data_IF_768543033478
#
_entry.id   IF_768543033478
#
_cell.length_a   1.000
_cell.length_b   1.000
_cell.length_c   1.000
_cell.angle_alpha   90.00
_cell.angle_beta   90.00
_cell.angle_gamma   90.00
#
_symmetry.space_group_name_H-M   'P 1'
#
loop_
_entity.id
_entity.type
_entity.pdbx_description
1 polymer ?
#
# COMPACT_ATOMS: atom_id res chain seq x y z
N UNK A 1 -30.14 -12.30 5.35
CA UNK A 1 -30.84 -13.57 4.03
C UNK A 1 -30.03 -13.06 2.80
N UNK A 2 -28.99 -14.07 2.25
CA UNK A 2 -28.24 -13.81 1.24
C UNK A 2 -28.88 -14.46 0.27
N UNK A 3 -28.66 -13.69 -0.75
CA UNK A 3 -29.23 -14.29 -2.12
C UNK A 3 -28.33 -14.06 -3.40
N UNK A 4 -27.20 -14.82 -3.12
CA UNK A 4 -26.61 -15.13 -4.33
C UNK A 4 -26.76 -15.94 -5.11
N UNK A 5 -27.22 -15.75 -6.64
CA UNK A 5 -27.71 -16.29 -7.49
C UNK A 5 -27.26 -15.44 -8.84
N UNK A 6 -26.55 -15.95 -9.60
CA UNK A 6 -25.92 -15.97 -10.96
C UNK A 6 -27.29 -15.72 -11.66
N UNK A 7 -26.58 -14.07 -12.54
CA UNK A 7 -27.44 -14.36 -14.05
C UNK A 7 -28.09 -12.86 -14.55
N UNK A 8 -28.75 -12.11 -13.70
CA UNK A 8 -30.05 -11.61 -13.51
C UNK A 8 -30.23 -10.63 -12.17
N UNK A 9 -30.08 -9.58 -12.45
CA UNK A 9 -30.78 -8.80 -11.07
C UNK A 9 -32.16 -8.95 -11.02
N UNK A 10 -32.78 -8.73 -9.12
CA UNK A 10 -33.82 -9.20 -9.08
C UNK A 10 -34.56 -7.75 -9.58
N UNK A 11 -35.89 -7.77 -9.37
CA UNK A 11 -37.15 -7.06 -9.99
C UNK A 11 -36.51 -5.50 -9.14
N UNK A 12 -36.67 -5.87 -7.69
CA UNK A 12 -36.08 -5.07 -6.90
C UNK A 12 -34.64 -3.93 -7.09
N UNK A 13 -33.85 -4.75 -7.25
CA UNK A 13 -32.49 -3.96 -7.94
C UNK A 13 -32.83 -3.44 -9.07
N UNK A 14 -33.39 -3.70 -10.31
CA UNK A 14 -34.09 -3.00 -11.53
C UNK A 14 -34.71 -1.73 -10.56
N UNK A 15 -35.89 -2.03 -10.46
CA UNK A 15 -36.22 -0.41 -9.73
C UNK A 15 -35.42 0.22 -8.76
N UNK A 16 -34.78 0.07 -7.60
CA UNK A 16 -33.77 0.66 -7.42
C UNK A 16 -32.50 1.92 -7.93
N UNK A 17 -32.16 0.63 -8.93
CA UNK A 17 -31.53 1.15 -10.13
C UNK A 17 -32.31 2.16 -11.28
N UNK A 18 -33.34 2.14 -11.28
CA UNK A 18 -34.26 3.23 -11.99
C UNK A 18 -34.21 3.93 -11.63
N UNK A 19 -34.98 4.07 -10.38
CA UNK A 19 -34.94 5.11 -9.03
C UNK A 19 -33.69 6.28 -9.21
N UNK A 20 -32.50 5.80 -9.12
CA UNK A 20 -30.86 5.91 -8.75
C UNK A 20 -30.93 7.05 -10.07
N UNK A 21 -31.43 6.75 -11.47
CA UNK A 21 -30.87 6.75 -12.67
C UNK A 21 -31.51 7.87 -13.16
N UNK A 22 -32.97 7.89 -12.93
CA UNK A 22 -33.85 8.76 -12.32
C UNK A 22 -33.33 10.41 -12.40
N UNK A 23 -33.22 9.70 -10.63
CA UNK A 23 -32.38 11.13 -9.68
C UNK A 23 -31.58 12.00 -10.49
N UNK A 24 -30.60 11.14 -11.13
CA UNK A 24 -28.96 11.46 -11.35
C UNK A 24 -28.80 12.19 -13.31
N UNK A 25 -30.28 12.03 -13.53
CA UNK A 25 -30.53 12.57 -15.10
C UNK A 25 -30.17 13.80 -15.37
N UNK A 26 -29.06 14.12 -15.98
CA UNK A 26 -28.76 15.50 -16.65
C UNK A 26 -29.46 16.77 -16.97
N UNK A 27 -29.73 17.57 -17.22
CA UNK A 27 -30.46 18.30 -17.84
C UNK A 27 -30.00 17.92 -19.45
N UNK A 28 -30.66 18.61 -20.54
CA UNK A 28 -30.56 18.37 -21.73
C UNK A 28 -29.02 17.87 -22.41
N UNK A 29 -28.42 16.95 -22.22
CA UNK A 29 -27.22 16.48 -22.55
C UNK A 29 -26.40 17.11 -23.85
N UNK A 30 -25.53 18.12 -24.05
CA UNK A 30 -24.77 18.98 -24.62
C UNK A 30 -23.43 18.49 -24.93
N UNK A 31 -22.60 17.77 -26.12
CA UNK A 31 -21.22 17.81 -25.53
C UNK A 31 -20.52 18.99 -25.92
N UNK A 32 -21.22 20.18 -26.21
CA UNK A 32 -20.38 21.60 -25.57
C UNK A 32 -20.27 22.09 -24.71
N UNK A 33 -20.99 21.62 -23.79
CA UNK A 33 -21.23 21.67 -22.12
C UNK A 33 -19.76 21.37 -21.28
N UNK A 34 -19.24 20.54 -22.06
CA UNK A 34 -18.20 20.02 -21.24
C UNK A 34 -16.71 20.42 -22.05
N UNK A 35 -15.74 21.14 -21.80
CA UNK A 35 -14.33 21.85 -22.22
C UNK A 35 -13.44 21.08 -21.59
N UNK A 36 -12.59 20.92 -22.79
CA UNK A 36 -11.05 19.90 -22.26
C UNK A 36 -10.54 20.79 -21.14
N UNK A 37 -10.38 20.45 -19.92
CA UNK A 37 -9.77 20.91 -18.67
C UNK A 37 -8.27 21.56 -18.97
N UNK A 38 -7.63 20.46 -20.08
CA UNK A 38 -5.94 20.49 -20.22
C UNK A 38 -5.79 21.57 -21.32
N UNK A 39 -6.22 21.75 -22.18
CA UNK A 39 -6.36 23.00 -22.94
C UNK A 39 -7.24 23.91 -22.52
N UNK A 40 -8.34 24.05 -22.13
CA UNK A 40 -8.43 25.64 -21.62
C UNK A 40 -7.56 25.81 -20.53
N UNK A 41 -6.78 25.55 -19.66
CA UNK A 41 -5.37 25.54 -18.47
C UNK A 41 -4.43 25.84 -19.98
N UNK A 42 -3.72 25.32 -20.72
CA UNK A 42 -3.22 25.66 -21.63
C UNK A 42 -3.28 27.16 -22.55
N UNK A 43 -3.87 27.37 -22.75
CA UNK A 43 -4.59 28.67 -23.49
C UNK A 43 -4.52 29.67 -22.38
N UNK A 44 -5.19 28.89 -20.96
CA UNK A 44 -5.02 30.27 -20.08
C UNK A 44 -4.07 30.56 -19.55
N UNK A 45 -2.97 29.70 -19.71
CA UNK A 45 -1.21 30.17 -19.50
C UNK A 45 -1.17 31.13 -20.61
N UNK A 46 -0.99 30.85 -21.71
CA UNK A 46 -0.67 30.92 -22.82
C UNK A 46 -1.01 32.89 -22.82
N UNK A 47 -2.40 32.74 -22.50
CA UNK A 47 -2.97 34.34 -22.66
C UNK A 47 -2.31 35.11 -21.63
N UNK A 48 -1.99 34.53 -20.33
CA UNK A 48 -1.09 35.38 -19.12
C UNK A 48 -0.10 35.90 -19.21
N UNK A 49 0.20 35.13 -20.61
CA UNK A 49 1.87 35.20 -20.63
C UNK A 49 1.95 36.09 -21.81
N UNK A 50 1.05 36.82 -22.62
CA UNK A 50 1.01 37.66 -23.82
C UNK A 50 0.53 39.07 -22.86
N UNK A 51 -0.26 38.79 -21.77
CA UNK A 51 -0.96 39.86 -21.06
C UNK A 51 -0.18 40.66 -20.35
N UNK A 52 1.36 40.15 -20.22
CA UNK A 52 2.30 40.59 -19.00
C UNK A 52 1.36 40.34 -17.77
N UNK A 53 0.41 39.62 -17.59
CA UNK A 53 -0.40 39.22 -15.98
C UNK A 53 0.70 38.60 -15.38
N UNK A 54 0.76 39.08 -13.92
CA UNK A 54 1.75 38.52 -13.26
C UNK A 54 1.24 37.04 -12.35
N UNK A 55 1.80 36.12 -12.48
CA UNK A 55 1.77 34.47 -12.46
C UNK A 55 0.67 33.59 -11.10
N UNK A 56 0.69 34.60 -9.82
CA UNK A 56 -0.76 34.92 -9.12
C UNK A 56 -1.92 34.95 -9.45
N UNK A 57 -1.97 35.05 -10.28
CA UNK A 57 -3.77 34.94 -10.99
C UNK A 57 -3.82 33.36 -10.62
N UNK A 58 -4.40 32.65 -9.09
CA UNK A 58 -4.75 31.58 -8.65
C UNK A 58 -5.62 30.84 -9.11
N UNK A 59 -6.36 31.21 -10.43
CA UNK A 59 -8.13 30.90 -11.22
C UNK A 59 -7.40 29.40 -11.89
N UNK A 60 -7.14 28.47 -11.18
CA UNK A 60 -6.98 27.38 -11.98
C UNK A 60 -8.38 27.18 -12.66
N UNK A 61 -8.75 27.16 -14.34
CA UNK A 61 -9.89 26.91 -14.86
C UNK A 61 -10.54 25.69 -13.84
N UNK A 62 -11.85 25.81 -13.97
CA UNK A 62 -12.88 25.21 -13.40
C UNK A 62 -13.18 23.92 -14.36
N UNK A 63 -12.56 22.66 -14.15
CA UNK A 63 -12.99 21.19 -14.35
C UNK A 63 -14.23 20.97 -14.55
N UNK A 64 -14.86 21.14 -15.49
CA UNK A 64 -16.65 21.05 -16.03
C UNK A 64 -17.14 19.46 -15.98
N UNK A 65 -15.44 18.88 -16.75
CA UNK A 65 -15.78 17.24 -16.36
C UNK A 65 -16.04 16.39 -15.11
N UNK A 66 -15.92 16.92 -14.24
CA UNK A 66 -15.75 16.00 -12.68
C UNK A 66 -17.42 16.43 -12.44
N UNK A 67 -18.09 15.73 -11.75
CA UNK A 67 -19.26 15.60 -11.58
C UNK A 67 -19.72 16.23 -10.49
N UNK A 68 -20.80 16.39 -10.62
CA UNK A 68 -21.46 17.81 -9.76
C UNK A 68 -21.81 17.11 -8.65
N UNK A 69 -20.66 18.39 -7.55
CA UNK A 69 -21.50 17.53 -6.28
C UNK A 69 -22.39 17.84 -5.59
N UNK A 70 -22.89 19.06 -6.30
CA UNK A 70 -23.91 19.11 -5.74
C UNK A 70 -25.78 18.30 -6.12
N UNK A 71 -25.52 17.36 -6.98
CA UNK A 71 -26.69 16.16 -7.75
C UNK A 71 -26.19 15.26 -6.97
N UNK A 72 -24.98 15.27 -6.60
CA UNK A 72 -24.43 13.77 -5.93
C UNK A 72 -24.81 13.64 -4.04
N UNK A 73 -24.58 15.06 -4.02
CA UNK A 73 -25.47 14.90 -2.18
C UNK A 73 -27.09 14.73 -2.57
N UNK A 74 -27.73 15.58 -3.69
CA UNK A 74 -29.47 15.06 -3.79
C UNK A 74 -29.78 13.68 -3.80
N UNK A 75 -28.86 12.84 -4.77
CA UNK A 75 -28.99 11.43 -5.03
C UNK A 75 -27.91 10.37 -3.76
N UNK A 76 -27.44 11.08 -2.81
CA UNK A 76 -27.22 10.17 -1.46
C UNK A 76 -28.51 9.16 -1.25
N UNK A 77 -29.27 9.39 -1.07
CA UNK A 77 -30.17 8.60 -0.09
C UNK A 77 -30.96 7.91 -1.24
N UNK A 78 -31.35 7.83 -2.38
CA UNK A 78 -30.91 6.78 -3.49
C UNK A 78 -30.18 6.14 -3.64
N UNK A 79 -28.75 6.64 -4.23
CA UNK A 79 -27.19 5.65 -4.25
C UNK A 79 -27.12 4.76 -2.97
N UNK A 80 -27.92 4.89 -1.52
CA UNK A 80 -27.52 4.38 -0.42
C UNK A 80 -28.51 3.09 -0.50
N UNK A 81 -29.87 3.61 -0.94
CA UNK A 81 -31.01 2.67 -1.14
C UNK A 81 -30.42 1.31 -1.62
N UNK A 82 -30.17 1.44 -3.10
CA UNK A 82 -29.85 0.40 -4.06
C UNK A 82 -28.19 -0.05 -4.12
N UNK A 83 -27.17 0.67 -3.08
CA UNK A 83 -26.40 -0.35 -2.44
C UNK A 83 -26.69 -1.38 -1.44
N UNK A 84 -27.59 -1.13 -0.56
CA UNK A 84 -28.21 -1.68 0.49
C UNK A 84 -29.16 -2.90 -0.17
N UNK A 85 -29.89 -2.28 -1.48
CA UNK A 85 -30.53 -3.68 -1.98
C UNK A 85 -29.28 -4.61 -2.96
N UNK A 86 -28.64 -3.93 -3.52
CA UNK A 86 -28.03 -5.02 -3.89
C UNK A 86 -26.64 -5.94 -3.45
N UNK A 87 -25.91 -5.38 -2.52
CA UNK A 87 -24.91 -5.91 -1.33
C UNK A 87 -25.24 -5.89 -0.66
N UNK A 88 -26.35 -5.63 0.36
CA UNK A 88 -26.47 -6.06 1.08
C UNK A 88 -26.37 -4.59 2.68
N UNK A 89 -27.06 -4.38 3.72
CA UNK A 89 -26.26 -3.64 4.75
C UNK A 89 -25.22 -3.85 5.15
N UNK A 90 -24.69 -5.39 5.67
CA UNK A 90 -23.49 -5.35 6.17
C UNK A 90 -22.18 -5.74 5.00
N UNK A 91 -22.42 -5.29 3.80
CA UNK A 91 -21.38 -5.36 3.10
C UNK A 91 -20.49 -4.31 3.24
N UNK A 92 -20.21 -3.23 3.93
CA UNK A 92 -19.00 -2.68 4.38
C UNK A 92 -18.44 -2.95 5.68
N UNK A 93 -19.28 -4.05 6.24
CA UNK A 93 -18.52 -4.58 7.25
C UNK A 93 -17.69 -6.21 6.94
N UNK A 94 -18.32 -6.18 5.60
CA UNK A 94 -17.63 -7.78 5.19
C UNK A 94 -16.67 -7.22 4.23
N UNK A 95 -16.47 -5.78 3.85
CA UNK A 95 -15.32 -5.52 3.20
C UNK A 95 -14.10 -5.14 4.19
N UNK A 96 -14.56 -4.67 5.30
CA UNK A 96 -13.47 -4.21 6.60
C UNK A 96 -12.91 -4.97 7.29
N UNK A 97 -13.50 -6.97 7.34
CA UNK A 97 -13.53 -7.89 7.50
C UNK A 97 -12.63 -8.64 6.35
N UNK A 98 -12.96 -8.40 5.22
CA UNK A 98 -11.98 -9.26 4.45
C UNK A 98 -10.33 -8.11 4.68
N UNK A 99 -10.72 -7.02 4.57
CA UNK A 99 -9.45 -6.29 4.54
C UNK A 99 -8.59 -6.48 5.90
N UNK A 100 -9.12 -6.89 6.81
CA UNK A 100 -8.04 -7.00 8.08
C UNK A 100 -7.63 -8.90 8.03
N UNK A 101 -8.62 -9.95 7.72
CA UNK A 101 -7.93 -10.60 7.48
C UNK A 101 -6.68 -10.73 6.43
N UNK A 102 -6.98 -10.33 5.16
CA UNK A 102 -5.89 -9.93 4.36
C UNK A 102 -4.18 -9.14 4.71
N UNK A 103 -4.86 -7.88 5.73
CA UNK A 103 -3.20 -8.18 6.59
C UNK A 103 -2.94 -8.82 7.68
N UNK A 104 -3.77 -10.28 8.01
CA UNK A 104 -3.71 -10.90 9.10
C UNK A 104 -2.30 -11.88 8.15
N UNK A 105 -2.76 -12.00 7.05
CA UNK A 105 -2.23 -13.09 6.44
C UNK A 105 -0.72 -12.42 5.51
N UNK A 106 -0.57 -11.31 5.89
CA UNK A 106 0.67 -10.57 5.40
C UNK A 106 1.78 -10.25 6.87
N UNK A 107 1.34 -10.47 8.14
CA UNK A 107 1.90 -10.66 9.06
C UNK A 107 2.28 -12.08 9.61
N UNK A 108 1.79 -13.37 9.20
CA UNK A 108 2.45 -14.40 9.02
C UNK A 108 3.80 -14.39 8.90
N UNK A 109 4.14 -13.75 7.61
CA UNK A 109 5.26 -13.46 7.21
C UNK A 109 6.87 -12.57 8.01
N UNK A 110 6.20 -11.73 9.04
CA UNK A 110 6.77 -11.26 9.57
C UNK A 110 7.06 -12.16 11.08
N UNK A 111 6.30 -12.94 11.64
CA UNK A 111 6.45 -13.74 12.50
C UNK A 111 7.46 -15.04 12.14
N UNK A 112 7.88 -15.48 10.90
CA UNK A 112 8.67 -16.45 10.54
C UNK A 112 10.46 -15.92 10.48
N UNK A 113 10.02 -14.74 10.39
CA UNK A 113 11.58 -13.72 10.12
C UNK A 113 11.94 -13.56 11.61
N UNK A 114 11.14 -13.43 12.78
CA UNK A 114 11.22 -12.86 14.29
C UNK A 114 11.74 -15.00 14.92
N UNK A 115 11.59 -15.62 13.91
CA UNK A 115 12.01 -16.85 15.25
C UNK A 115 12.93 -17.14 14.75
N UNK A 116 13.36 -17.20 13.03
CA UNK A 116 14.65 -17.33 12.81
C UNK A 116 15.71 -16.37 13.61
N UNK A 117 15.33 -15.20 14.15
CA UNK A 117 15.97 -14.92 15.05
C UNK A 117 16.45 -15.16 16.73
N UNK A 118 15.58 -16.14 17.18
CA UNK A 118 15.89 -16.63 18.19
C UNK A 118 16.90 -17.69 18.34
N UNK A 119 16.53 -18.70 16.87
CA UNK A 119 17.60 -19.32 17.06
C UNK A 119 18.87 -19.03 16.34
N UNK A 120 19.20 -18.05 16.09
CA UNK A 120 20.31 -17.28 15.60
C UNK A 120 21.17 -16.86 17.51
N UNK A 121 20.50 -16.83 18.42
CA UNK A 121 21.41 -16.15 19.77
C UNK A 121 21.57 -17.38 20.22
N UNK A 122 21.42 -18.67 20.11
CA UNK A 122 21.49 -19.54 21.23
C UNK A 122 22.52 -20.62 20.90
N UNK A 123 22.66 -20.67 19.52
CA UNK A 123 24.30 -21.13 18.81
C UNK A 123 25.30 -20.41 18.86
N UNK A 124 25.78 -19.16 19.49
CA UNK A 124 26.81 -18.29 19.91
C UNK A 124 27.31 -18.03 21.83
N UNK A 125 25.86 -18.50 22.30
CA UNK A 125 26.08 -18.36 23.69
C UNK A 125 27.14 -19.33 24.59
N UNK A 126 27.56 -20.72 23.27
CA UNK A 126 28.24 -21.51 24.25
C UNK A 126 30.03 -21.12 23.72
N UNK A 127 30.49 -20.07 22.97
CA UNK A 127 31.96 -20.17 22.47
C UNK A 127 32.69 -19.06 22.57
N UNK A 128 33.56 -19.12 23.33
CA UNK A 128 34.11 -18.29 23.74
C UNK A 128 35.34 -17.41 22.82
N UNK A 129 34.89 -16.99 22.18
CA UNK A 129 35.40 -16.19 21.18
C UNK A 129 36.39 -15.30 21.25
N UNK A 130 36.88 -14.90 22.32
CA UNK A 130 38.11 -14.40 23.11
C UNK A 130 38.99 -15.31 23.51
N UNK A 131 38.71 -16.59 23.62
CA UNK A 131 40.07 -17.44 23.86
C UNK A 131 40.32 -18.13 22.84
N UNK A 132 39.11 -18.11 21.58
CA UNK A 132 39.71 -18.49 20.38
C UNK A 132 40.46 -17.54 19.14
N UNK A 133 40.56 -16.29 19.86
CA UNK A 133 41.20 -15.39 18.99
C UNK A 133 42.65 -15.43 19.60
N UNK A 134 42.93 -15.42 20.66
CA UNK A 134 44.30 -15.72 21.57
C UNK A 134 44.65 -16.66 21.09
N UNK A 135 44.28 -18.07 21.36
CA UNK A 135 44.79 -19.21 20.55
C UNK A 135 44.71 -19.30 18.91
N UNK A 136 44.12 -18.14 18.23
CA UNK A 136 44.68 -18.41 16.90
C UNK A 136 43.75 -19.20 15.94
N UNK A 137 42.61 -20.10 16.57
CA UNK A 137 41.71 -20.78 15.94
C UNK A 137 40.47 -20.92 15.36
N UNK A 138 40.51 -19.74 15.51
CA UNK A 138 39.34 -19.01 14.36
C UNK A 138 39.45 -19.51 13.31
N UNK A 139 40.25 -19.74 12.37
CA UNK A 139 40.24 -20.58 11.27
C UNK A 139 39.59 -22.05 11.23
N UNK A 140 40.00 -22.91 12.44
CA UNK A 140 39.01 -23.87 12.49
C UNK A 140 37.78 -23.93 12.59
N UNK A 141 36.73 -22.98 12.93
CA UNK A 141 35.83 -23.21 12.84
C UNK A 141 35.23 -22.70 11.47
N UNK A 142 33.82 -23.70 11.50
CA UNK A 142 33.02 -23.95 10.32
C UNK A 142 32.18 -22.53 9.69
N UNK A 143 32.44 -22.40 8.19
CA UNK A 143 31.92 -20.62 7.25
C UNK A 143 30.48 -20.25 8.14
N UNK A 144 29.28 -21.58 8.49
CA UNK A 144 28.43 -21.12 8.51
C UNK A 144 28.58 -20.55 10.57
N UNK A 145 29.43 -21.01 11.33
CA UNK A 145 29.49 -20.72 12.62
C UNK A 145 30.07 -19.29 12.38
N UNK A 146 30.87 -18.84 11.56
CA UNK A 146 31.59 -17.56 11.79
C UNK A 146 30.46 -16.63 10.87
N UNK A 147 29.16 -16.85 10.28
CA UNK A 147 28.30 -16.56 9.81
C UNK A 147 27.68 -15.88 10.42
N UNK A 148 27.27 -16.66 11.22
CA UNK A 148 26.18 -16.63 12.48
C UNK A 148 26.83 -15.40 13.26
N UNK A 149 27.98 -15.69 13.66
CA UNK A 149 28.63 -15.19 14.53
C UNK A 149 28.46 -13.52 14.03
N UNK A 150 28.89 -13.66 12.86
CA UNK A 150 28.80 -11.99 12.30
C UNK A 150 27.16 -10.94 11.74
N UNK A 151 26.20 -12.28 11.46
CA UNK A 151 25.36 -11.78 11.51
C UNK A 151 24.59 -11.61 13.07
N UNK A 152 24.61 -11.67 14.09
CA UNK A 152 24.20 -11.39 15.23
C UNK A 152 24.80 -10.11 16.14
N UNK A 153 26.34 -10.00 15.28
CA UNK A 153 26.98 -9.20 15.68
C UNK A 153 26.71 -7.53 14.85
N UNK A 154 25.80 -7.95 13.83
CA UNK A 154 25.88 -6.79 13.01
C UNK A 154 26.49 -6.63 11.73
N UNK A 155 27.45 -7.52 11.50
CA UNK A 155 28.46 -7.38 10.95
C UNK A 155 28.13 -8.20 9.36
N UNK A 156 28.81 -7.51 8.58
CA UNK A 156 28.59 -8.14 6.67
C UNK A 156 29.15 -9.77 6.87
N UNK A 157 27.97 -10.36 6.62
CA UNK A 157 27.70 -12.07 5.99
C UNK A 157 28.65 -12.63 4.82
N UNK A 158 29.02 -11.66 4.24
CA UNK A 158 29.46 -12.04 2.83
C UNK A 158 30.98 -11.99 2.86
N UNK A 159 31.41 -13.02 2.02
CA UNK A 159 33.20 -12.76 1.68
C UNK A 159 34.01 -14.26 2.05
N UNK A 160 34.78 -14.83 1.41
CA UNK A 160 35.43 -16.22 1.62
C UNK A 160 35.91 -16.05 3.09
N UNK A 161 36.15 -17.17 3.67
CA UNK A 161 36.33 -17.99 4.95
C UNK A 161 37.34 -16.71 5.48
N UNK A 162 38.57 -16.55 5.01
CA UNK A 162 39.86 -16.06 5.55
C UNK A 162 38.92 -14.77 5.81
N UNK A 163 37.99 -13.61 5.21
CA UNK A 163 37.63 -12.34 5.27
C UNK A 163 36.28 -12.36 6.45
N UNK A 164 36.18 -13.45 6.61
CA UNK A 164 34.68 -13.50 7.86
C UNK A 164 36.23 -13.79 8.99
N UNK A 165 36.94 -14.66 9.19
CA UNK A 165 37.82 -14.67 9.94
C UNK A 165 38.00 -13.32 11.01
N UNK A 166 38.97 -12.67 9.42
CA UNK A 166 39.48 -11.57 10.29
C UNK A 166 38.84 -10.53 10.34
N UNK A 167 37.07 -10.33 9.90
CA UNK A 167 36.36 -9.43 10.44
C UNK A 167 35.83 -10.12 12.14
N UNK A 168 35.49 -11.01 12.54
CA UNK A 168 35.70 -11.82 13.87
C UNK A 168 36.67 -11.39 15.13
N UNK A 169 38.12 -11.28 14.12
CA UNK A 169 39.01 -11.20 15.09
C UNK A 169 39.68 -10.08 15.63
N UNK A 170 38.95 -9.18 14.23
CA UNK A 170 39.08 -7.74 14.59
C UNK A 170 37.63 -6.71 15.44
N UNK A 171 36.38 -7.65 15.18
CA UNK A 171 35.26 -7.22 16.10
C UNK A 171 35.72 -7.55 17.49
N UNK A 172 36.36 -8.82 17.65
CA UNK A 172 36.71 -9.44 19.03
C UNK A 172 38.04 -8.55 19.83
N UNK A 173 38.96 -8.35 19.20
CA UNK A 173 40.62 -7.64 19.75
C UNK A 173 39.72 -6.14 19.70
N UNK A 174 38.79 -5.34 19.00
CA UNK A 174 38.68 -3.79 18.81
C UNK A 174 37.10 -3.75 19.96
N UNK A 175 36.68 -4.84 21.00
CA UNK A 175 35.84 -4.61 21.15
C UNK A 175 36.15 -4.71 22.98
#
# INVERSE_FOLDING_TARGET
>A
GGGGGGGRASQEDIQAAEMLISSMQLPAFNCRNFENPVLQTHYMMLEQLALDMDKEVTDKHLDTTLPDPALLRRCKGELRHFKDTVYGEDYDQEIEAEATTAVATKSAGVKRKAEQAADRQSAIEGIDWAQLVKEGALSKQTNDILKKYCAAHGLAVSGKKDLLVERVRAHVSGS
#
